data_IF_935016539418
#
_entry.id   IF_935016539418
#
_cell.length_a   1.000
_cell.length_b   1.000
_cell.length_c   1.000
_cell.angle_alpha   90.00
_cell.angle_beta   90.00
_cell.angle_gamma   90.00
#
_symmetry.space_group_name_H-M   'P 1'
#
loop_
_entity.id
_entity.type
_entity.pdbx_description
1 polymer ?
#
# COMPACT_ATOMS: atom_id res chain seq x y z
N UNK A 1 -20.11 -23.89 -11.25
CA UNK A 1 -21.39 -23.28 -11.84
C UNK A 1 -20.52 -21.85 -12.57
N UNK A 2 -20.74 -21.96 -13.68
CA UNK A 2 -19.76 -20.47 -14.40
C UNK A 2 -20.09 -19.95 -15.44
N UNK A 3 -22.08 -20.04 -16.19
CA UNK A 3 -21.89 -19.48 -17.48
C UNK A 3 -23.00 -18.31 -17.98
N UNK A 4 -22.58 -17.59 -16.68
CA UNK A 4 -23.58 -16.33 -16.37
C UNK A 4 -23.29 -15.38 -17.26
N UNK A 5 -21.64 -15.14 -17.07
CA UNK A 5 -20.49 -13.79 -17.33
C UNK A 5 -20.74 -13.12 -18.31
N UNK A 6 -20.60 -14.08 -19.99
CA UNK A 6 -20.42 -13.67 -21.08
C UNK A 6 -21.95 -12.96 -21.65
N UNK A 7 -22.90 -12.99 -20.74
CA UNK A 7 -24.49 -12.18 -21.56
C UNK A 7 -23.92 -10.87 -21.30
N UNK A 8 -23.16 -10.45 -20.67
CA UNK A 8 -23.58 -8.70 -20.49
C UNK A 8 -22.12 -7.99 -20.45
N UNK A 9 -21.17 -8.40 -21.30
CA UNK A 9 -19.59 -7.41 -21.64
C UNK A 9 -20.29 -7.21 -22.88
N UNK A 10 -19.76 -6.14 -22.97
CA UNK A 10 -19.64 -4.87 -24.48
C UNK A 10 -18.22 -5.90 -25.03
N UNK A 11 -18.89 -6.05 -26.21
CA UNK A 11 -17.51 -6.58 -27.22
C UNK A 11 -17.04 -5.56 -28.12
N UNK A 12 -15.73 -5.65 -28.21
CA UNK A 12 -15.27 -4.75 -29.01
C UNK A 12 -16.29 -4.55 -30.87
N UNK A 13 -16.69 -6.31 -30.80
CA UNK A 13 -17.79 -5.75 -32.08
C UNK A 13 -19.33 -4.83 -31.83
N UNK A 14 -19.29 -4.94 -30.82
CA UNK A 14 -20.80 -4.03 -30.61
C UNK A 14 -20.29 -2.95 -30.39
N UNK A 15 -18.85 -2.28 -29.76
CA UNK A 15 -18.21 -0.96 -29.98
C UNK A 15 -18.19 -0.60 -31.44
N UNK A 16 -17.71 -1.23 -32.28
CA UNK A 16 -17.18 -1.04 -34.11
C UNK A 16 -18.87 -1.09 -34.98
N UNK A 17 -19.58 -1.67 -34.57
CA UNK A 17 -21.17 -1.57 -35.01
C UNK A 17 -21.71 -0.01 -34.77
N UNK A 18 -21.92 0.36 -32.96
CA UNK A 18 -22.02 0.92 -32.77
C UNK A 18 -21.55 2.52 -33.71
N UNK A 19 -20.51 2.32 -33.46
CA UNK A 19 -19.51 3.44 -34.44
C UNK A 19 -19.62 3.68 -35.93
N UNK A 20 -20.04 2.37 -37.01
CA UNK A 20 -20.55 2.41 -37.77
C UNK A 20 -21.78 3.12 -38.00
N UNK A 21 -22.97 2.40 -37.08
CA UNK A 21 -23.88 2.98 -37.13
C UNK A 21 -24.22 4.40 -37.16
N UNK A 22 -23.15 5.18 -36.16
CA UNK A 22 -23.42 6.48 -35.69
C UNK A 22 -22.67 7.12 -36.98
N UNK A 23 -21.66 6.62 -37.58
CA UNK A 23 -21.19 7.03 -38.81
C UNK A 23 -22.26 7.42 -39.90
N UNK A 24 -22.80 6.36 -40.33
CA UNK A 24 -23.83 6.81 -41.13
C UNK A 24 -24.83 7.48 -41.40
N UNK A 25 -25.23 7.75 -39.74
CA UNK A 25 -26.34 8.62 -39.32
C UNK A 25 -25.37 10.03 -39.72
N UNK A 26 -24.43 10.70 -39.25
CA UNK A 26 -23.84 11.74 -39.79
C UNK A 26 -23.45 11.73 -41.12
N UNK A 27 -23.49 11.01 -42.15
CA UNK A 27 -22.82 10.83 -43.05
C UNK A 27 -24.07 11.01 -44.17
N UNK A 28 -25.74 10.76 -43.62
CA UNK A 28 -26.46 10.91 -44.06
C UNK A 28 -26.95 12.94 -43.92
N UNK A 29 -26.96 12.93 -42.64
CA UNK A 29 -27.19 14.19 -42.73
C UNK A 29 -26.22 15.31 -43.59
N UNK A 30 -24.77 15.31 -43.54
CA UNK A 30 -23.91 15.56 -44.54
C UNK A 30 -24.10 15.88 -45.83
N UNK A 31 -24.92 14.56 -46.61
CA UNK A 31 -25.41 14.21 -47.83
C UNK A 31 -26.75 15.06 -47.95
N UNK A 32 -27.63 15.40 -46.78
CA UNK A 32 -28.57 16.00 -46.61
C UNK A 32 -28.23 17.40 -46.70
N UNK A 33 -26.98 18.25 -46.06
CA UNK A 33 -26.76 19.40 -46.19
C UNK A 33 -26.33 19.71 -47.51
N UNK A 34 -25.41 19.04 -48.27
CA UNK A 34 -24.34 19.20 -49.56
C UNK A 34 -25.88 19.47 -50.37
N UNK A 35 -26.97 18.24 -50.46
CA UNK A 35 -27.80 18.81 -50.98
C UNK A 35 -28.69 20.15 -51.26
N UNK A 36 -29.02 20.72 -49.60
CA UNK A 36 -29.81 21.72 -49.65
C UNK A 36 -28.66 22.91 -50.49
N UNK A 37 -27.51 22.83 -50.14
CA UNK A 37 -26.40 23.75 -50.62
C UNK A 37 -26.32 24.00 -52.42
N UNK A 38 -26.93 22.70 -52.79
CA UNK A 38 -27.14 22.49 -54.19
C UNK A 38 -28.13 22.94 -54.85
N UNK A 39 -29.19 23.21 -54.49
CA UNK A 39 -30.42 23.91 -54.50
C UNK A 39 -30.48 25.13 -53.94
N UNK A 40 -29.75 25.94 -53.67
CA UNK A 40 -29.43 27.14 -53.21
C UNK A 40 -29.93 27.77 -51.81
N UNK A 41 -30.75 26.72 -51.15
CA UNK A 41 -31.31 26.80 -50.02
C UNK A 41 -30.84 27.23 -48.72
N UNK A 42 -30.18 28.12 -48.79
CA UNK A 42 -28.54 28.22 -47.46
C UNK A 42 -29.29 28.53 -46.23
N UNK A 43 -30.03 28.36 -46.02
CA UNK A 43 -30.89 28.50 -44.12
C UNK A 43 -31.34 27.38 -43.83
N UNK A 44 -31.47 26.79 -44.99
CA UNK A 44 -31.79 25.28 -44.74
C UNK A 44 -30.82 24.20 -44.66
N UNK A 45 -29.66 24.60 -45.53
CA UNK A 45 -28.76 24.24 -45.25
C UNK A 45 -27.84 24.05 -43.77
N UNK A 46 -27.56 25.67 -43.29
CA UNK A 46 -27.35 26.03 -42.08
C UNK A 46 -28.01 25.22 -41.05
N UNK A 47 -29.68 25.16 -41.10
CA UNK A 47 -30.33 24.28 -39.83
C UNK A 47 -29.70 23.08 -39.50
N UNK A 48 -29.84 22.42 -41.06
CA UNK A 48 -29.50 20.95 -41.13
C UNK A 48 -27.40 20.50 -40.33
N UNK A 49 -26.93 21.85 -40.71
CA UNK A 49 -25.77 21.44 -39.59
C UNK A 49 -25.49 21.69 -38.75
N UNK A 50 -26.27 23.01 -38.10
CA UNK A 50 -26.36 22.75 -36.21
C UNK A 50 -27.54 21.67 -35.98
N UNK A 51 -27.83 21.07 -36.47
CA UNK A 51 -28.54 19.59 -36.15
C UNK A 51 -27.13 18.58 -36.18
N UNK A 52 -26.39 18.61 -36.60
CA UNK A 52 -25.56 17.94 -37.11
C UNK A 52 -24.39 17.77 -35.93
N UNK A 53 -24.38 18.90 -35.66
CA UNK A 53 -23.21 19.57 -34.55
C UNK A 53 -23.92 19.08 -33.55
N UNK A 54 -25.05 19.38 -32.92
CA UNK A 54 -25.69 18.90 -31.70
C UNK A 54 -25.58 17.32 -31.16
N UNK A 55 -25.86 16.65 -32.46
CA UNK A 55 -25.58 15.09 -32.50
C UNK A 55 -24.21 15.00 -32.52
N UNK A 56 -23.95 15.65 -33.23
CA UNK A 56 -22.22 14.78 -32.53
C UNK A 56 -21.81 14.91 -30.79
N UNK A 57 -22.43 16.21 -30.68
CA UNK A 57 -22.40 16.97 -29.62
C UNK A 57 -22.94 15.96 -28.25
N UNK A 58 -24.02 15.46 -28.67
CA UNK A 58 -25.06 14.55 -27.81
C UNK A 58 -24.40 13.07 -28.06
N UNK A 59 -23.81 12.46 -29.08
CA UNK A 59 -22.78 11.35 -29.26
C UNK A 59 -21.71 11.50 -28.28
N UNK A 60 -21.01 12.48 -28.39
CA UNK A 60 -19.72 12.39 -27.29
C UNK A 60 -19.93 12.91 -25.66
N UNK A 61 -20.85 13.47 -24.91
CA UNK A 61 -21.69 12.98 -24.19
C UNK A 61 -22.07 11.91 -23.71
N UNK A 62 -22.49 11.13 -25.08
CA UNK A 62 -22.68 10.13 -24.71
C UNK A 62 -22.31 8.56 -24.33
N UNK A 63 -21.07 8.75 -25.39
CA UNK A 63 -19.50 7.77 -25.32
C UNK A 63 -18.95 8.50 -23.69
N UNK A 64 -18.72 9.53 -22.76
CA UNK A 64 -18.32 9.64 -21.78
C UNK A 64 -19.16 9.25 -21.12
N UNK A 65 -20.16 9.31 -21.18
CA UNK A 65 -20.96 8.35 -19.45
C UNK A 65 -21.31 7.12 -19.53
N UNK A 66 -21.25 6.31 -20.82
CA UNK A 66 -20.82 5.01 -21.34
C UNK A 66 -19.40 4.42 -20.80
N UNK A 67 -18.30 5.33 -20.97
CA UNK A 67 -17.17 5.13 -20.46
C UNK A 67 -17.11 5.02 -18.73
N UNK A 68 -17.45 6.07 -18.17
CA UNK A 68 -18.10 6.48 -16.85
C UNK A 68 -18.69 5.14 -16.46
N UNK A 69 -19.99 4.51 -17.08
CA UNK A 69 -20.31 3.44 -16.87
C UNK A 69 -19.45 1.74 -16.78
N UNK A 70 -18.83 1.82 -18.15
CA UNK A 70 -17.86 0.95 -17.67
C UNK A 70 -16.85 1.00 -16.94
N UNK A 71 -16.14 1.70 -16.40
CA UNK A 71 -15.06 2.25 -15.33
C UNK A 71 -16.13 1.60 -13.92
N UNK A 72 -17.02 2.10 -13.98
CA UNK A 72 -18.05 2.10 -12.50
C UNK A 72 -18.24 0.00 -12.58
N UNK A 73 -18.82 -0.15 -13.67
CA UNK A 73 -18.96 -1.86 -13.61
C UNK A 73 -17.04 -2.50 -13.23
N UNK A 74 -16.73 -2.39 -13.59
CA UNK A 74 -15.25 -2.65 -13.95
C UNK A 74 -15.08 -2.57 -12.62
N UNK A 75 -14.80 -1.88 -11.53
CA UNK A 75 -14.77 -1.29 -9.99
C UNK A 75 -15.39 -2.33 -9.31
N UNK A 76 -17.07 -2.45 -9.50
CA UNK A 76 -17.93 -3.71 -8.53
C UNK A 76 -17.37 -4.66 -8.91
N UNK A 77 -16.94 -5.39 -10.55
CA UNK A 77 -16.71 -6.99 -10.61
C UNK A 77 -15.24 -7.04 -9.87
N UNK A 78 -14.39 -6.01 -9.86
CA UNK A 78 -13.24 -6.24 -9.04
C UNK A 78 -13.71 -6.42 -7.84
N UNK A 79 -14.56 -5.82 -6.81
CA UNK A 79 -14.96 -5.53 -5.52
C UNK A 79 -15.79 -6.81 -5.32
N UNK A 80 -16.24 -7.59 -6.41
CA UNK A 80 -16.54 -9.10 -6.27
C UNK A 80 -15.63 -9.92 -6.05
N UNK A 81 -15.17 -9.88 -6.62
CA UNK A 81 -13.56 -10.76 -6.83
C UNK A 81 -13.14 -10.83 -5.86
N UNK A 82 -12.86 -9.99 -4.98
CA UNK A 82 -12.02 -9.58 -3.92
C UNK A 82 -12.95 -9.64 -2.26
N UNK A 83 -14.49 -9.42 -2.19
CA UNK A 83 -15.42 -10.12 -1.67
C UNK A 83 -15.12 -11.62 -1.78
N UNK A 84 -15.27 -12.46 -2.71
CA UNK A 84 -14.65 -13.83 -2.28
C UNK A 84 -13.16 -14.23 -2.40
N UNK A 85 -12.47 -13.43 -2.61
CA UNK A 85 -11.01 -13.79 -2.08
C UNK A 85 -10.84 -13.43 -0.18
N UNK A 86 -11.64 -12.29 -0.09
CA UNK A 86 -11.20 -11.82 1.15
C UNK A 86 -12.38 -12.86 2.46
N UNK A 87 -13.29 -13.47 1.81
CA UNK A 87 -13.89 -15.04 2.29
C UNK A 87 -13.26 -16.29 2.26
N UNK A 88 -12.52 -16.39 1.45
CA UNK A 88 -11.64 -17.77 0.89
C UNK A 88 -10.85 -17.44 1.99
N UNK A 89 -10.14 -16.26 2.12
CA UNK A 89 -8.91 -16.33 3.52
C UNK A 89 -9.29 -16.25 5.05
N UNK A 90 -10.62 -16.03 5.03
CA UNK A 90 -11.13 -15.97 6.32
C UNK A 90 -11.35 -17.51 6.93
N UNK A 91 -12.56 -18.13 5.38
CA UNK A 91 -12.34 -19.55 5.60
C UNK A 91 -10.84 -20.22 5.75
N UNK A 92 -10.00 -20.11 4.71
CA UNK A 92 -8.24 -20.43 5.27
C UNK A 92 -7.79 -20.28 6.64
N UNK A 93 -7.88 -18.96 7.10
CA UNK A 93 -7.58 -18.66 8.85
C UNK A 93 -8.28 -19.39 9.72
N UNK A 94 -9.63 -19.68 9.59
CA UNK A 94 -10.47 -20.25 10.49
C UNK A 94 -9.99 -22.27 10.36
N UNK A 95 -9.71 -22.75 9.63
CA UNK A 95 -8.95 -24.31 9.39
C UNK A 95 -7.75 -24.11 9.80
N UNK A 96 -6.86 -22.80 9.41
CA UNK A 96 -5.46 -23.04 9.77
C UNK A 96 -5.51 -22.79 11.31
N UNK A 97 -6.41 -21.95 12.37
CA UNK A 97 -6.48 -21.85 13.74
C UNK A 97 -6.36 -23.16 13.97
N UNK A 98 -7.41 -23.45 13.44
CA UNK A 98 -8.35 -25.17 14.00
C UNK A 98 -7.23 -26.30 13.80
N UNK A 99 -6.39 -26.52 13.10
CA UNK A 99 -5.05 -26.93 12.99
C UNK A 99 -4.36 -26.81 13.68
N UNK A 100 -3.90 -25.41 13.61
CA UNK A 100 -2.88 -25.12 15.08
C UNK A 100 -2.97 -25.74 15.78
N UNK A 101 -4.43 -25.31 16.46
CA UNK A 101 -4.52 -25.72 17.99
C UNK A 101 -4.46 -27.41 18.30
N UNK A 102 -4.78 -28.14 16.96
CA UNK A 102 -4.50 -29.17 17.16
C UNK A 102 -3.60 -29.90 17.45
N UNK A 103 -2.29 -29.52 16.20
CA UNK A 103 -0.85 -29.43 16.32
C UNK A 103 -0.02 -29.18 17.31
N UNK A 104 -0.76 -27.76 18.03
CA UNK A 104 -0.15 -26.89 19.07
C UNK A 104 0.19 -28.33 20.46
N UNK A 105 -1.11 -28.91 20.41
CA UNK A 105 -1.19 -29.59 22.02
C UNK A 105 0.30 -31.05 22.09
N UNK A 106 0.14 -31.19 20.89
CA UNK A 106 0.67 -32.32 20.80
C UNK A 106 2.29 -32.41 20.53
N UNK A 107 2.24 -31.26 19.71
CA UNK A 107 3.71 -30.65 19.35
C UNK A 107 4.59 -30.26 20.39
N UNK A 108 3.80 -29.59 21.38
CA UNK A 108 4.30 -28.55 22.44
C UNK A 108 4.75 -29.53 23.56
N UNK A 109 4.01 -30.29 24.02
CA UNK A 109 4.12 -31.42 24.76
C UNK A 109 5.27 -32.10 24.60
N UNK A 110 5.50 -33.17 23.50
CA UNK A 110 6.41 -33.21 22.56
C UNK A 110 7.75 -32.41 22.85
N UNK A 111 7.74 -31.35 22.15
CA UNK A 111 8.87 -30.45 22.50
C UNK A 111 9.32 -29.75 23.54
N UNK A 112 8.68 -29.48 24.44
CA UNK A 112 8.99 -29.86 25.57
C UNK A 112 9.31 -30.35 26.50
N UNK A 113 8.76 -31.68 26.69
CA UNK A 113 9.73 -33.04 26.94
C UNK A 113 11.02 -33.20 26.34
N UNK A 114 10.92 -33.10 24.90
CA UNK A 114 12.42 -33.19 24.12
C UNK A 114 13.56 -32.14 24.49
N UNK A 115 12.94 -31.07 24.66
CA UNK A 115 14.25 -30.25 25.09
C UNK A 115 14.00 -29.71 26.80
N UNK A 116 13.70 -30.41 27.20
CA UNK A 116 13.53 -30.65 28.81
C UNK A 116 14.90 -31.87 29.24
N UNK A 117 14.80 -33.16 28.48
CA UNK A 117 15.62 -33.67 28.56
C UNK A 117 16.55 -33.41 27.71
N UNK A 118 17.31 -33.01 26.59
CA UNK A 118 18.09 -32.21 26.15
C UNK A 118 18.78 -31.25 26.83
N UNK A 119 18.08 -30.51 27.99
CA UNK A 119 18.70 -29.50 28.90
C UNK A 119 19.21 -30.22 29.63
N UNK A 120 18.26 -31.36 30.20
CA UNK A 120 18.68 -31.98 31.47
C UNK A 120 20.50 -33.08 30.98
N UNK A 121 20.21 -33.33 29.70
CA UNK A 121 21.70 -33.80 29.17
C UNK A 121 23.06 -32.70 28.98
N UNK A 122 22.44 -31.92 28.17
CA UNK A 122 23.43 -30.74 28.29
C UNK A 122 24.16 -30.36 29.88
N UNK A 123 23.19 -30.62 30.81
CA UNK A 123 23.85 -30.09 32.50
C UNK A 123 24.35 -30.95 32.80
N UNK A 124 23.87 -32.42 32.63
CA UNK A 124 24.81 -33.59 33.05
C UNK A 124 26.33 -33.72 32.89
N UNK A 125 25.94 -33.27 31.11
CA UNK A 125 27.34 -33.67 30.54
C UNK A 125 27.99 -32.18 30.42
N UNK A 126 27.96 -31.07 30.93
CA UNK A 126 28.65 -29.78 31.36
C UNK A 126 29.10 -29.79 33.11
N UNK A 127 28.06 -30.84 33.91
CA UNK A 127 28.82 -30.99 35.29
C UNK A 127 29.95 -32.02 35.17
N UNK A 128 29.87 -33.25 34.03
CA UNK A 128 31.22 -34.49 34.06
C UNK A 128 32.02 -33.28 33.28
N UNK A 129 31.79 -32.73 32.30
CA UNK A 129 33.37 -31.65 31.70
C UNK A 129 34.16 -30.91 32.71
N UNK A 130 32.92 -30.22 33.86
CA UNK A 130 33.51 -29.32 35.51
C UNK A 130 34.37 -30.28 36.19
N UNK A 131 33.26 -31.38 36.28
CA UNK A 131 34.41 -32.17 37.41
C UNK A 131 35.34 -32.85 36.50
N UNK A 132 35.76 -32.81 35.66
CA UNK A 132 37.59 -33.17 34.78
C UNK A 132 38.27 -32.16 34.43
N UNK A 133 37.73 -30.64 35.22
CA UNK A 133 38.93 -29.65 34.64
C UNK A 133 38.96 -29.06 35.98
N UNK A 134 40.63 -28.84 35.66
CA UNK A 134 41.12 -27.99 36.73
C UNK A 134 40.84 -26.37 36.90
N UNK A 135 40.77 -25.86 37.85
CA UNK A 135 40.01 -23.98 38.10
C UNK A 135 41.02 -23.41 36.59
N UNK A 136 42.52 -23.88 36.52
CA UNK A 136 43.34 -22.97 35.79
C UNK A 136 43.11 -23.74 34.21
N UNK A 137 42.35 -24.54 34.13
CA UNK A 137 41.96 -25.04 32.58
C UNK A 137 40.66 -24.35 32.65
N UNK A 138 39.85 -24.11 33.34
CA UNK A 138 38.57 -23.21 33.13
C UNK A 138 38.75 -21.60 32.82
N UNK A 139 39.95 -21.20 33.66
CA UNK A 139 40.52 -19.76 33.27
C UNK A 139 41.25 -19.75 31.77
N UNK A 140 41.70 -20.80 31.47
CA UNK A 140 41.96 -20.70 29.77
C UNK A 140 41.14 -20.79 28.86
N UNK A 141 40.16 -21.63 29.05
CA UNK A 141 39.21 -21.83 28.11
C UNK A 141 38.15 -20.28 28.02
N UNK A 142 38.03 -19.89 29.29
CA UNK A 142 36.81 -18.51 29.08
C UNK A 142 38.14 -17.24 28.41
N UNK A 143 39.39 -17.40 28.58
CA UNK A 143 40.27 -16.01 28.39
C UNK A 143 40.44 -16.56 26.22
N UNK A 144 40.21 -18.09 26.43
CA UNK A 144 40.26 -18.45 24.34
C UNK A 144 38.73 -18.03 24.10
N UNK A 145 37.66 -18.00 24.63
CA UNK A 145 36.13 -17.40 24.43
C UNK A 145 36.58 -16.21 24.37
N UNK A 146 36.59 -15.04 25.21
CA UNK A 146 37.00 -14.15 24.93
C UNK A 146 37.79 -13.13 23.74
N UNK A 147 38.64 -14.02 23.33
CA UNK A 147 39.58 -14.08 22.35
C UNK A 147 38.45 -14.14 20.60
N UNK A 148 37.61 -15.38 21.06
CA UNK A 148 37.03 -15.38 19.84
C UNK A 148 35.53 -14.89 20.39
N UNK A 149 35.27 -13.96 20.10
CA UNK A 149 34.07 -12.79 20.78
C UNK A 149 34.76 -11.79 20.10
N UNK A 150 36.14 -11.36 20.51
CA UNK A 150 36.76 -10.47 19.84
C UNK A 150 36.37 -10.08 18.28
N UNK A 151 36.99 -11.08 17.82
CA UNK A 151 37.45 -11.67 16.63
C UNK A 151 35.97 -11.37 15.89
N UNK A 152 34.62 -12.55 16.16
CA UNK A 152 33.28 -12.25 15.82
C UNK A 152 32.73 -11.18 15.60
N UNK A 153 33.22 -10.21 16.51
CA UNK A 153 32.73 -9.07 16.88
C UNK A 153 33.16 -8.01 16.00
N UNK A 154 34.49 -8.19 15.70
CA UNK A 154 35.40 -7.62 14.27
C UNK A 154 34.65 -7.91 13.08
N UNK A 155 34.46 -9.14 12.72
CA UNK A 155 34.17 -9.96 11.48
C UNK A 155 32.45 -9.13 11.28
N UNK A 156 31.48 -8.92 12.31
CA UNK A 156 30.30 -8.61 12.30
C UNK A 156 30.29 -6.76 11.82
N UNK A 157 31.51 -6.36 12.58
CA UNK A 157 31.40 -4.82 12.70
C UNK A 157 32.49 -4.64 10.94
N UNK A 158 32.71 -5.99 10.33
CA UNK A 158 33.08 -5.72 9.07
C UNK A 158 32.09 -6.19 7.54
N UNK A 159 30.89 -7.05 8.54
CA UNK A 159 29.73 -7.11 7.48
C UNK A 159 28.48 -6.21 7.61
N UNK A 160 28.11 -4.77 8.29
CA UNK A 160 27.82 -4.15 8.07
C UNK A 160 28.26 -3.11 6.91
N UNK A 161 26.75 -3.39 6.09
CA UNK A 161 27.23 -2.11 4.74
C UNK A 161 27.40 -0.56 4.82
N UNK A 162 28.25 -0.10 4.36
CA UNK A 162 28.30 1.03 5.01
C UNK A 162 26.79 1.93 4.34
N UNK A 163 26.24 2.68 5.18
CA UNK A 163 24.30 2.97 5.11
C UNK A 163 24.76 4.29 3.76
N UNK A 164 24.00 4.35 2.55
CA UNK A 164 24.65 5.13 1.54
C UNK A 164 24.47 6.49 2.66
N UNK A 165 25.44 6.93 2.59
CA UNK A 165 25.54 8.94 2.43
C UNK A 165 25.05 9.48 1.37
N UNK A 166 23.51 9.77 1.12
CA UNK A 166 23.07 10.66 -0.05
C UNK A 166 22.98 11.88 0.63
N UNK A 167 23.85 12.47 0.14
CA UNK A 167 23.18 14.13 0.36
C UNK A 167 21.73 14.51 -0.06
N UNK A 168 21.09 14.55 0.68
CA UNK A 168 19.93 14.58 0.35
C UNK A 168 19.52 16.14 -0.70
N UNK A 169 19.02 16.23 -1.43
CA UNK A 169 18.83 17.22 -2.56
C UNK A 169 18.37 18.61 -1.72
N UNK A 170 19.73 19.75 -1.66
CA UNK A 170 19.14 20.82 -1.23
C UNK A 170 17.83 21.66 -1.60
N UNK A 171 17.02 21.15 -0.84
CA UNK A 171 15.79 21.67 -1.40
C UNK A 171 15.96 23.47 -0.03
N UNK A 172 16.09 24.70 -1.26
CA UNK A 172 15.80 25.94 -0.88
C UNK A 172 15.57 26.49 0.91
N UNK A 173 16.93 26.92 1.54
CA UNK A 173 16.63 27.47 2.50
C UNK A 173 15.80 28.68 2.29
N UNK A 174 14.62 28.35 2.91
CA UNK A 174 13.52 29.37 2.57
C UNK A 174 12.47 29.28 3.79
N UNK A 175 12.39 28.35 4.32
CA UNK A 175 11.25 28.06 5.02
C UNK A 175 10.93 28.10 6.85
N UNK A 176 12.69 28.35 7.11
CA UNK A 176 13.36 28.03 8.46
C UNK A 176 13.72 29.36 9.32
N UNK A 177 13.08 30.79 8.80
CA UNK A 177 12.94 31.70 9.84
C UNK A 177 12.08 32.29 9.96
N UNK A 178 11.09 31.73 9.87
CA UNK A 178 9.79 32.52 10.49
C UNK A 178 8.68 31.50 11.55
N UNK A 179 9.72 30.29 11.88
CA UNK A 179 8.72 29.75 13.33
C UNK A 179 9.53 29.91 14.89
N UNK A 180 10.76 30.37 14.65
CA UNK A 180 10.95 30.58 16.30
C UNK A 180 11.24 31.75 16.77
N UNK A 181 10.36 32.86 16.26
CA UNK A 181 9.72 34.41 16.81
C UNK A 181 9.22 34.18 17.23
N UNK A 182 8.10 33.45 17.58
CA UNK A 182 6.73 32.98 18.03
C UNK A 182 7.12 32.21 19.60
N UNK A 183 7.84 31.79 19.50
CA UNK A 183 7.76 30.35 20.86
C UNK A 183 7.84 31.15 21.67
N UNK A 184 9.45 31.79 21.38
CA UNK A 184 10.25 32.35 22.76
C UNK A 184 9.22 33.63 23.19
N UNK A 185 8.22 34.20 22.66
CA UNK A 185 7.32 35.31 22.95
C UNK A 185 6.37 34.55 24.00
N UNK A 186 5.67 33.84 23.41
CA UNK A 186 4.77 32.81 24.42
C UNK A 186 5.18 32.48 25.79
N UNK A 187 6.38 31.70 26.24
CA UNK A 187 7.24 31.25 27.19
C UNK A 187 7.26 32.80 27.82
N UNK A 188 8.05 34.00 27.17
CA UNK A 188 8.86 34.95 28.38
C UNK A 188 7.30 35.30 29.26
N UNK A 189 5.75 35.40 28.29
CA UNK A 189 4.60 35.83 28.82
C UNK A 189 4.04 35.35 29.78
N UNK A 190 4.49 33.40 29.59
CA UNK A 190 4.15 32.81 30.67
C UNK A 190 4.12 32.94 31.58
N UNK A 191 6.18 32.97 31.92
CA UNK A 191 6.64 32.64 33.27
C UNK A 191 6.89 34.44 33.78
N UNK A 192 6.38 35.33 33.00
CA UNK A 192 6.03 36.88 33.61
C UNK A 192 4.81 36.95 34.04
N UNK A 193 3.83 35.85 34.05
CA UNK A 193 2.69 36.12 34.62
C UNK A 193 2.45 35.10 35.64
N UNK A 194 3.54 33.92 35.73
CA UNK A 194 3.92 32.81 36.91
C UNK A 194 4.55 33.94 38.18
N UNK A 195 5.18 34.83 37.80
CA UNK A 195 6.26 35.76 38.63
C UNK A 195 5.53 36.78 39.60
N UNK A 196 4.73 37.61 38.48
CA UNK A 196 3.75 38.17 38.92
C UNK A 196 2.37 38.12 40.21
N UNK A 197 2.12 36.61 40.19
CA UNK A 197 1.25 35.76 41.22
C UNK A 197 2.04 34.83 42.22
N UNK A 198 3.24 35.04 42.30
CA UNK A 198 4.29 34.50 43.62
C UNK A 198 4.95 35.45 44.40
N UNK A 199 4.99 36.58 44.55
CA UNK A 199 4.80 37.12 45.45
C UNK A 199 4.31 37.66 46.50
N UNK A 200 4.88 37.16 47.64
CA UNK A 200 4.05 37.62 48.83
C UNK A 200 4.23 38.58 49.13
N UNK A 201 3.39 39.09 49.85
CA UNK A 201 3.29 40.63 50.39
C UNK A 201 4.15 40.60 51.94
N UNK A 202 5.55 41.71 51.62
CA UNK A 202 6.27 41.68 52.64
C UNK A 202 5.66 43.24 52.96
N UNK A 203 5.21 43.25 54.28
CA UNK A 203 4.38 44.45 55.16
C UNK A 203 3.31 44.16 55.92
#
# INVERSE_FOLDING_TARGET
MGAGQSRNRITDQDKAILDMKVQVVLDREDALARSLLLKGDKKRALLALRRRKYQEQMIQKTDEQLFNLQHLMETIEFSLVQKDILFGLEQGNKVLTQLNKEMRLEDIERLAEDTADAIAYQNEVSELLRANMTVEDEESVLRELEELERQEADNMNLKLPHAPVHRLPEQAAAVSQNIEDEGEREENENTASERSRNEPLLA
#
